data_IF_288930056121
#
_entry.id   IF_288930056121
#
_cell.length_a   1.000
_cell.length_b   1.000
_cell.length_c   1.000
_cell.angle_alpha   90.00
_cell.angle_beta   90.00
_cell.angle_gamma   90.00
#
_symmetry.space_group_name_H-M   'P 1'
#
loop_
_entity.id
_entity.type
_entity.pdbx_description
1 polymer ?
#
# COMPACT_ATOMS: atom_id res chain seq x y z
N UNK A 1 -25.45 2.34 -10.63
CA UNK A 1 -25.12 2.76 -8.70
C UNK A 1 -23.80 1.63 -8.75
N UNK A 2 -22.88 1.94 -7.65
CA UNK A 2 -21.89 1.37 -7.24
C UNK A 2 -21.90 0.31 -6.24
N UNK A 3 -21.66 -0.82 -6.60
CA UNK A 3 -21.93 -1.89 -5.33
C UNK A 3 -21.43 -1.80 -4.15
N UNK A 4 -20.45 -0.64 -4.19
CA UNK A 4 -19.86 0.04 -2.65
C UNK A 4 -20.91 0.98 -1.74
N UNK A 5 -21.61 1.87 -2.88
CA UNK A 5 -22.52 2.78 -2.21
C UNK A 5 -23.50 2.28 -1.33
N UNK A 6 -24.31 1.37 -1.24
CA UNK A 6 -25.02 1.10 -0.72
C UNK A 6 -24.59 -0.35 0.51
N UNK A 7 -23.15 -0.61 0.40
CA UNK A 7 -22.87 -0.50 2.01
C UNK A 7 -22.73 0.20 3.17
N UNK A 8 -23.25 0.45 4.35
CA UNK A 8 -23.63 0.72 5.74
C UNK A 8 -22.22 0.74 6.42
N UNK A 9 -21.78 2.10 7.09
CA UNK A 9 -20.64 2.33 7.72
C UNK A 9 -20.36 1.04 8.72
N UNK A 10 -21.10 0.57 9.02
CA UNK A 10 -20.83 -0.59 10.32
C UNK A 10 -20.61 -1.60 9.31
N UNK A 11 -20.46 -1.69 7.98
CA UNK A 11 -19.98 -2.70 7.22
C UNK A 11 -18.92 -2.61 6.59
N UNK A 12 -17.99 -1.77 6.87
CA UNK A 12 -16.86 -0.94 6.70
C UNK A 12 -15.97 -2.53 6.89
N UNK A 13 -14.82 -2.74 5.93
CA UNK A 13 -13.58 -3.74 5.91
C UNK A 13 -13.10 -3.26 7.73
N UNK A 14 -12.75 -4.61 8.27
CA UNK A 14 -11.50 -4.43 8.77
C UNK A 14 -10.38 -4.48 8.55
N UNK A 15 -9.29 -3.75 8.62
CA UNK A 15 -8.02 -4.07 7.87
C UNK A 15 -7.52 -5.03 8.65
N UNK A 16 -6.91 -5.90 7.66
CA UNK A 16 -5.89 -7.26 8.22
C UNK A 16 -4.97 -7.29 6.95
N UNK A 17 -3.89 -8.71 7.53
CA UNK A 17 -3.22 -8.61 6.52
C UNK A 17 -3.72 -9.78 5.65
N UNK A 18 -2.77 -10.16 4.37
CA UNK A 18 -3.23 -10.66 3.49
C UNK A 18 -4.16 -10.04 2.36
N UNK A 19 -4.23 -11.63 1.43
CA UNK A 19 -5.41 -10.82 0.58
C UNK A 19 -7.42 -11.71 0.92
N UNK A 20 -8.00 -10.64 0.56
CA UNK A 20 -9.32 -11.56 1.37
C UNK A 20 -10.32 -11.11 0.05
N UNK A 21 -11.84 -12.21 0.15
CA UNK A 21 -12.33 -12.21 -1.54
C UNK A 21 -13.28 -10.93 -0.96
N UNK A 22 -13.86 -10.65 -0.18
CA UNK A 22 -14.32 -9.38 -0.14
C UNK A 22 -14.98 -8.64 1.06
N UNK A 23 -15.20 -7.46 1.32
CA UNK A 23 -15.34 -7.11 2.75
C UNK A 23 -15.43 -7.16 3.43
N UNK A 24 -16.76 -8.53 3.57
CA UNK A 24 -16.88 -8.87 5.13
C UNK A 24 -15.87 -9.92 5.36
N UNK A 25 -14.87 -10.54 5.22
CA UNK A 25 -13.93 -11.18 5.44
C UNK A 25 -12.78 -10.38 5.37
N UNK A 26 -12.52 -9.11 5.69
CA UNK A 26 -11.38 -7.98 5.91
C UNK A 26 -11.11 -7.71 5.02
N UNK A 27 -10.02 -6.55 4.96
CA UNK A 27 -8.92 -6.14 3.87
C UNK A 27 -7.76 -5.95 4.22
N UNK A 28 -7.13 -6.12 3.07
CA UNK A 28 -5.61 -5.35 2.89
C UNK A 28 -5.51 -4.34 2.86
N UNK A 29 -4.79 -3.34 2.60
CA UNK A 29 -4.58 -1.65 2.65
C UNK A 29 -5.22 -1.55 0.90
N UNK A 30 -4.54 -1.89 0.52
CA UNK A 30 -5.19 -1.80 -1.36
C UNK A 30 -6.63 -2.26 -1.49
N UNK A 31 -7.11 -3.40 -0.94
CA UNK A 31 -8.10 -3.90 -1.15
C UNK A 31 -9.17 -2.77 -0.30
N UNK A 32 -9.06 -2.38 0.32
CA UNK A 32 -10.14 -0.90 1.43
C UNK A 32 -9.52 -0.04 -0.07
N UNK A 33 -8.80 0.34 -0.33
CA UNK A 33 -8.60 1.56 -1.51
C UNK A 33 -9.67 1.35 -2.57
N UNK A 34 -9.71 0.21 -3.20
CA UNK A 34 -10.14 0.16 -4.07
C UNK A 34 -11.55 -0.37 -3.82
N UNK A 35 -11.88 -0.87 -2.28
CA UNK A 35 -13.52 -0.74 -2.18
C UNK A 35 -13.59 1.09 -1.97
N UNK A 36 -12.65 2.11 -1.33
CA UNK A 36 -12.84 3.54 -1.06
C UNK A 36 -13.55 3.97 -2.28
N UNK A 37 -12.73 3.83 -3.72
CA UNK A 37 -12.19 4.51 -5.17
C UNK A 37 -13.74 4.04 -5.76
N UNK A 38 -14.71 2.74 -4.88
CA UNK A 38 -15.96 2.68 -6.01
C UNK A 38 -15.23 1.70 -7.13
N UNK A 39 -14.16 1.18 -7.24
CA UNK A 39 -13.56 0.22 -8.40
C UNK A 39 -14.12 -1.33 -7.46
N UNK A 40 -13.48 -2.28 -8.86
CA UNK A 40 -13.82 -4.26 -8.51
C UNK A 40 -12.60 -3.86 -7.26
N UNK A 41 -13.17 -4.83 -6.33
CA UNK A 41 -12.55 -5.13 -5.14
C UNK A 41 -11.25 -5.89 -5.86
N UNK A 42 -10.12 -5.75 -5.05
CA UNK A 42 -8.46 -5.69 -5.92
C UNK A 42 -8.07 -5.43 -4.75
N UNK A 43 -6.67 -6.05 -4.87
CA UNK A 43 -5.46 -5.69 -3.93
C UNK A 43 -4.77 -5.18 -5.07
N UNK A 44 -5.25 -5.00 -6.21
CA UNK A 44 -4.22 -4.18 -6.96
C UNK A 44 -4.40 -3.34 -8.11
N UNK A 45 -5.75 -2.37 -7.52
CA UNK A 45 -6.39 -1.52 -8.14
C UNK A 45 -5.84 -0.70 -8.58
N UNK A 46 -6.80 -0.27 -10.36
CA UNK A 46 -6.01 0.68 -10.51
C UNK A 46 -5.77 2.27 -10.61
N UNK A 47 -6.58 2.85 -9.28
CA UNK A 47 -6.33 4.09 -8.71
C UNK A 47 -5.34 4.09 -8.43
N UNK A 48 -4.13 3.75 -8.05
CA UNK A 48 -3.05 3.84 -7.38
C UNK A 48 -1.78 3.01 -8.04
N UNK A 49 -0.70 4.23 -8.32
CA UNK A 49 0.48 3.41 -8.72
C UNK A 49 0.85 2.36 -8.36
N UNK A 50 1.04 1.29 -9.68
CA UNK A 50 1.83 -0.02 -8.66
C UNK A 50 2.92 -0.36 -7.90
N UNK A 51 4.13 0.80 -7.84
CA UNK A 51 4.78 0.54 -7.11
C UNK A 51 4.37 0.65 -5.38
N UNK A 52 3.32 2.11 -5.52
CA UNK A 52 2.98 2.60 -4.28
C UNK A 52 1.98 1.41 -3.91
N UNK A 53 1.65 0.98 -4.34
CA UNK A 53 0.08 -0.25 -4.36
C UNK A 53 1.28 -1.52 -3.47
N UNK A 54 2.39 -2.16 -4.37
CA UNK A 54 3.22 -3.34 -3.54
C UNK A 54 3.89 -2.63 -2.23
N UNK A 55 3.96 -1.62 -2.05
CA UNK A 55 4.58 -1.26 -0.93
C UNK A 55 3.41 -0.93 0.28
N UNK A 56 2.72 -0.63 -0.11
CA UNK A 56 1.06 -0.73 0.54
C UNK A 56 0.95 -2.15 1.40
N UNK A 57 0.90 -3.04 0.22
CA UNK A 57 0.74 -4.46 0.75
C UNK A 57 1.70 -4.73 1.68
N UNK A 58 2.92 -4.46 1.17
CA UNK A 58 3.93 -5.26 2.34
C UNK A 58 3.67 -4.17 3.36
N UNK A 59 3.65 -2.97 3.51
CA UNK A 59 3.96 -2.39 5.16
C UNK A 59 2.27 -2.98 5.72
N UNK A 60 1.35 -3.07 5.18
CA UNK A 60 -0.03 -3.58 5.98
C UNK A 60 0.51 -5.42 6.65
N UNK A 61 0.78 -6.47 5.73
CA UNK A 61 1.04 -7.79 5.54
C UNK A 61 2.02 -7.56 7.02
N UNK A 62 2.84 -7.00 7.02
CA UNK A 62 4.39 -6.85 8.02
C UNK A 62 3.95 -6.12 9.15
N UNK A 63 3.26 -4.84 9.29
CA UNK A 63 2.43 -4.53 10.63
C UNK A 63 1.75 -5.08 11.47
N UNK A 64 2.00 -5.27 12.71
CA UNK A 64 1.40 -5.80 13.91
C UNK A 64 -0.07 -5.08 13.75
N UNK A 65 -1.31 -6.31 14.05
CA UNK A 65 -2.45 -6.55 14.20
C UNK A 65 -2.97 -4.78 14.66
N UNK A 66 -2.12 -4.47 15.84
CA UNK A 66 -2.41 -3.37 16.68
C UNK A 66 -1.82 -1.93 15.90
N UNK A 67 -0.68 -1.97 15.67
CA UNK A 67 -0.45 -0.98 14.54
C UNK A 67 -1.27 -0.99 13.33
N UNK A 68 -1.74 -1.74 12.54
CA UNK A 68 -1.79 -1.72 11.21
C UNK A 68 -3.07 -0.56 11.20
N UNK A 69 -4.01 -0.84 12.46
CA UNK A 69 -5.31 0.33 12.65
C UNK A 69 -4.60 1.92 12.28
N UNK A 70 -3.24 2.07 12.06
CA UNK A 70 -2.83 3.72 12.50
C UNK A 70 -2.22 3.92 10.41
N UNK A 71 -3.19 2.23 10.01
CA UNK A 71 -2.58 2.60 8.54
C UNK A 71 -3.85 3.63 7.67
N UNK A 72 -5.16 3.04 8.76
CA UNK A 72 -6.45 3.56 8.28
C UNK A 72 -6.44 4.83 7.35
N UNK A 73 -5.97 5.70 8.63
CA UNK A 73 -6.26 7.42 7.57
C UNK A 73 -5.57 7.53 6.57
N UNK A 74 -4.49 6.77 6.18
CA UNK A 74 -3.66 7.03 4.75
C UNK A 74 -4.32 6.12 3.70
N UNK A 75 -5.08 5.49 3.83
CA UNK A 75 -5.66 4.97 2.43
C UNK A 75 -7.01 5.55 1.48
N UNK A 76 -7.80 6.73 1.97
CA UNK A 76 -8.37 7.75 1.26
C UNK A 76 -6.80 8.65 0.38
N UNK A 77 -5.31 8.42 1.21
CA UNK A 77 -4.66 9.11 0.47
C UNK A 77 -3.87 9.16 -0.72
N UNK A 78 -4.04 7.28 -1.46
CA UNK A 78 -3.57 6.57 -2.51
C UNK A 78 -4.57 6.63 -3.08
N UNK A 79 -5.67 6.71 -3.19
CA UNK A 79 -6.55 7.14 -4.10
C UNK A 79 -6.42 8.03 -5.12
N UNK A 80 -6.30 6.94 -5.92
CA UNK A 80 -5.70 8.71 -7.57
C UNK A 80 -4.93 8.92 -7.27
N UNK A 81 -3.88 8.19 -6.32
CA UNK A 81 -2.45 8.54 -6.53
C UNK A 81 -1.60 7.68 -7.37
N UNK A 82 -1.89 8.43 -8.95
CA UNK A 82 -0.57 7.80 -10.05
C UNK A 82 -0.36 8.58 -10.61
N UNK A 83 1.09 9.05 -10.27
CA UNK A 83 2.04 10.27 -11.07
C UNK A 83 2.66 9.14 -12.22
N UNK A 84 2.32 10.08 -13.34
CA UNK A 84 2.34 9.72 -15.09
C UNK A 84 4.14 9.72 -15.12
N UNK A 85 4.96 10.27 -14.27
CA UNK A 85 6.44 9.94 -14.27
C UNK A 85 6.78 9.31 -14.23
N UNK A 86 7.67 8.77 -14.89
CA UNK A 86 8.98 7.24 -15.11
C UNK A 86 9.55 7.82 -14.51
N UNK A 87 9.99 9.10 -13.41
CA UNK A 87 10.86 8.57 -12.22
C UNK A 87 10.05 8.01 -11.03
N UNK A 88 8.91 8.13 -11.28
CA UNK A 88 8.15 7.95 -9.70
C UNK A 88 8.17 6.30 -8.84
N UNK A 89 8.82 5.49 -10.22
CA UNK A 89 9.05 4.19 -9.36
C UNK A 89 10.51 4.69 -8.21
N UNK A 90 11.32 5.06 -9.05
CA UNK A 90 13.07 5.66 -8.55
C UNK A 90 12.50 6.29 -7.17
N UNK A 91 11.69 7.56 -7.67
CA UNK A 91 11.74 8.36 -6.44
C UNK A 91 10.99 7.44 -4.86
N UNK A 92 10.57 6.70 -5.41
CA UNK A 92 9.47 5.72 -3.72
C UNK A 92 10.96 5.26 -3.71
N UNK A 93 11.54 4.07 -4.80
CA UNK A 93 12.17 2.96 -4.19
C UNK A 93 13.79 4.12 -3.54
N UNK A 94 14.04 5.43 -3.90
CA UNK A 94 15.08 6.17 -2.81
C UNK A 94 14.54 6.81 -1.53
N UNK A 95 13.31 6.74 -1.57
CA UNK A 95 12.71 7.15 0.08
C UNK A 95 12.51 6.19 0.64
N UNK A 96 12.57 4.84 0.25
CA UNK A 96 12.06 3.81 1.37
C UNK A 96 13.10 3.30 1.45
N UNK A 97 14.06 3.15 0.80
CA UNK A 97 15.33 3.02 0.52
C UNK A 97 16.32 3.50 1.78
N UNK A 98 16.18 4.62 1.68
CA UNK A 98 16.75 6.09 2.49
C UNK A 98 16.50 5.88 4.13
N UNK A 99 15.08 5.46 4.40
CA UNK A 99 14.46 4.94 5.45
C UNK A 99 14.89 3.73 5.73
N UNK A 100 15.61 2.44 5.19
CA UNK A 100 15.38 1.51 5.42
C UNK A 100 16.94 1.26 6.04
N UNK A 101 18.14 2.04 5.13
CA UNK A 101 19.34 1.83 5.01
C UNK A 101 20.04 1.59 6.61
N UNK A 102 19.62 2.69 7.05
CA UNK A 102 20.28 2.80 8.90
C UNK A 102 19.83 1.51 9.46
N UNK A 103 18.86 0.81 9.44
CA UNK A 103 18.28 -0.26 10.42
C UNK A 103 18.54 -1.95 9.76
N UNK A 104 18.80 -1.88 8.40
CA UNK A 104 18.97 -3.04 8.27
C UNK A 104 20.88 -3.83 8.45
N UNK A 105 21.19 -4.99 8.40
CA UNK A 105 22.38 -5.41 8.61
C UNK A 105 23.38 -4.91 7.73
N UNK A 106 24.38 -4.83 8.17
CA UNK A 106 25.60 -4.16 7.34
C UNK A 106 25.87 -4.75 6.06
N UNK A 107 25.72 -6.22 6.08
CA UNK A 107 25.58 -6.62 4.41
C UNK A 107 24.36 -6.00 3.56
N UNK A 108 22.97 -5.88 4.09
CA UNK A 108 22.21 -5.41 3.18
C UNK A 108 22.51 -3.79 3.26
N UNK A 109 22.61 -3.51 3.98
CA UNK A 109 23.22 -1.99 3.50
C UNK A 109 23.98 -1.31 2.78
N UNK A 110 25.15 -2.00 2.47
CA UNK A 110 26.09 -2.64 1.49
C UNK A 110 25.38 -2.94 0.16
N UNK A 111 24.56 -3.73 -0.12
CA UNK A 111 23.79 -4.13 -0.95
C UNK A 111 22.54 -3.38 -1.64
N UNK A 112 21.85 -2.20 -0.31
CA UNK A 112 20.85 -1.25 -0.58
C UNK A 112 21.50 -0.09 -1.18
N UNK A 113 23.11 0.28 -0.46
CA UNK A 113 23.61 1.37 -0.69
C UNK A 113 24.09 1.13 -2.27
N UNK A 114 24.44 0.18 -2.77
CA UNK A 114 24.75 -0.08 -3.94
C UNK A 114 23.28 0.02 -5.44
N UNK A 115 22.39 -0.59 -5.25
CA UNK A 115 21.07 -0.06 -5.42
C UNK A 115 20.58 1.05 -5.86
N UNK A 116 20.59 1.77 -4.36
CA UNK A 116 19.95 3.66 -4.70
C UNK A 116 20.92 4.03 -5.52
N UNK A 117 22.39 3.85 -5.21
CA UNK A 117 23.45 5.27 -6.11
C UNK A 117 23.00 4.73 -7.28
N UNK A 118 22.73 3.69 -8.15
CA UNK A 118 21.96 3.03 -9.05
C UNK A 118 20.85 4.06 -10.16
N UNK A 119 19.86 4.53 -8.90
CA UNK A 119 19.05 4.90 -9.35
C UNK A 119 18.71 7.05 -9.32
N UNK A 120 20.06 6.95 -9.03
CA UNK A 120 20.56 8.75 -8.56
C UNK A 120 21.25 9.12 -10.46
#
# INVERSE_FOLDING_TARGET
MNRNDAIAPELMPILSAGRHRNAARGACFMEYASFLAGERWSDHPACTHPQLAALARDVNDLTSATGRSRLVPLIPRVVGLYPRDERYAAEIALVVGSIALPIVSLERQRALGVGLLSLV
#
